data_IF_486282391259
#
_entry.id   IF_486282391259
#
_cell.length_a   1.000
_cell.length_b   1.000
_cell.length_c   1.000
_cell.angle_alpha   90.00
_cell.angle_beta   90.00
_cell.angle_gamma   90.00
#
_symmetry.space_group_name_H-M   'P 1'
#
loop_
_entity.id
_entity.type
_entity.pdbx_description
1 polymer ?
#
# COMPACT_ATOMS: atom_id res chain seq x y z
N UNK A 1 34.89 1.01 17.43
CA UNK A 1 35.48 1.12 15.96
C UNK A 1 35.26 -0.44 15.87
N UNK A 2 34.21 -0.93 14.89
CA UNK A 2 34.43 -1.89 14.23
C UNK A 2 35.62 -2.47 13.18
N UNK A 3 36.44 -3.52 13.45
CA UNK A 3 37.70 -3.81 13.09
C UNK A 3 37.57 -4.14 11.36
N UNK A 4 38.04 -3.36 10.61
CA UNK A 4 37.28 -3.66 9.07
C UNK A 4 38.78 -4.93 8.63
N UNK A 5 39.60 -5.11 9.50
CA UNK A 5 39.87 -7.04 8.80
C UNK A 5 38.70 -7.79 8.80
N UNK A 6 37.99 -7.55 9.72
CA UNK A 6 36.51 -8.30 9.99
C UNK A 6 35.67 -7.97 9.07
N UNK A 7 35.63 -7.49 7.95
CA UNK A 7 34.16 -7.52 7.05
C UNK A 7 35.07 -8.24 5.81
N UNK A 8 36.33 -8.86 5.65
CA UNK A 8 36.16 -9.65 4.78
C UNK A 8 34.99 -11.05 4.01
N UNK A 9 35.03 -10.93 3.05
CA UNK A 9 34.00 -12.47 3.22
C UNK A 9 32.16 -12.20 3.70
N UNK A 10 31.99 -10.88 3.97
CA UNK A 10 30.39 -10.45 4.50
C UNK A 10 29.84 -9.51 3.66
N UNK A 11 28.94 -9.73 3.58
CA UNK A 11 27.91 -8.75 2.88
C UNK A 11 27.63 -7.77 3.77
N UNK A 12 27.96 -6.34 2.99
CA UNK A 12 27.37 -5.35 3.89
C UNK A 12 26.01 -4.82 3.16
N UNK A 13 25.49 -4.15 4.60
CA UNK A 13 23.92 -3.60 4.10
C UNK A 13 23.74 -2.70 4.88
N UNK A 14 23.64 -1.24 3.92
CA UNK A 14 23.46 -0.14 4.32
C UNK A 14 22.06 -0.02 4.42
N UNK A 15 21.81 0.66 5.74
CA UNK A 15 20.01 1.13 6.35
C UNK A 15 19.55 0.07 6.50
N UNK A 16 19.53 0.48 7.73
CA UNK A 16 18.02 -0.82 8.48
C UNK A 16 16.59 -0.64 8.44
N UNK A 17 16.36 0.01 7.44
CA UNK A 17 14.70 -0.28 7.39
C UNK A 17 14.20 -1.25 6.41
N UNK A 18 13.20 -1.65 6.57
CA UNK A 18 12.68 -2.70 5.75
C UNK A 18 13.40 -3.35 4.55
N UNK A 19 14.02 -2.52 3.67
CA UNK A 19 14.30 -3.10 2.75
C UNK A 19 15.63 -4.45 2.89
N UNK A 20 16.71 -2.93 3.95
CA UNK A 20 17.86 -3.80 4.35
C UNK A 20 17.58 -5.08 6.02
N UNK A 21 16.53 -4.26 6.65
CA UNK A 21 16.22 -5.99 7.35
C UNK A 21 15.33 -6.86 6.63
N UNK A 22 14.67 -6.65 5.93
CA UNK A 22 14.79 -7.99 4.42
C UNK A 22 16.17 -8.83 4.30
N UNK A 23 16.68 -8.07 3.26
CA UNK A 23 17.55 -8.31 3.10
C UNK A 23 18.83 -9.20 3.99
N UNK A 24 19.05 -8.56 5.14
CA UNK A 24 19.24 -9.04 5.96
C UNK A 24 18.70 -10.82 7.01
N UNK A 25 17.72 -10.38 6.92
CA UNK A 25 16.43 -12.08 7.31
C UNK A 25 16.79 -12.97 6.16
N UNK A 26 16.94 -12.82 4.77
CA UNK A 26 17.41 -13.82 3.69
C UNK A 26 18.90 -14.08 4.43
N UNK A 27 20.00 -13.35 3.63
CA UNK A 27 20.94 -13.79 4.34
C UNK A 27 21.30 -14.71 5.18
N UNK A 28 20.48 -14.27 6.69
CA UNK A 28 20.75 -14.84 7.28
C UNK A 28 19.65 -16.40 7.29
N UNK A 29 18.82 -16.64 6.80
CA UNK A 29 17.91 -18.00 6.35
C UNK A 29 19.37 -18.71 5.31
N UNK A 30 20.25 -18.29 4.83
CA UNK A 30 20.91 -18.62 3.89
C UNK A 30 22.32 -19.06 4.44
N UNK A 31 22.24 -18.69 5.48
CA UNK A 31 23.78 -18.54 6.00
C UNK A 31 25.10 -18.04 5.70
N UNK A 32 24.80 -16.56 4.72
CA UNK A 32 25.27 -15.76 4.18
C UNK A 32 25.89 -15.04 5.47
N UNK A 33 26.69 -14.84 5.91
CA UNK A 33 27.41 -13.34 7.10
C UNK A 33 27.43 -12.05 6.24
N UNK A 34 26.90 -11.26 7.26
CA UNK A 34 26.52 -9.87 6.80
C UNK A 34 26.96 -8.76 8.16
N UNK A 35 27.08 -7.95 7.53
CA UNK A 35 26.81 -6.68 8.15
C UNK A 35 25.59 -5.71 8.27
N UNK A 36 24.81 -5.31 8.64
CA UNK A 36 24.10 -4.30 8.73
C UNK A 36 24.33 -3.01 9.63
N UNK A 37 24.85 -1.94 8.56
CA UNK A 37 24.75 -0.48 9.05
C UNK A 37 24.14 0.48 9.32
N UNK A 38 23.45 0.90 10.07
CA UNK A 38 22.22 1.65 10.17
C UNK A 38 22.89 3.75 11.08
N UNK A 39 22.58 3.91 10.19
CA UNK A 39 23.19 5.56 10.96
C UNK A 39 22.40 6.45 11.68
N UNK A 40 20.76 5.85 12.10
CA UNK A 40 20.60 6.93 13.15
C UNK A 40 20.71 5.59 14.36
N UNK A 41 19.40 6.07 15.66
CA UNK A 41 19.92 5.38 16.65
C UNK A 41 19.35 4.09 16.49
N UNK A 42 18.16 3.49 15.82
CA UNK A 42 17.25 2.92 15.49
C UNK A 42 17.29 2.08 14.35
N UNK A 43 16.86 1.01 14.25
CA UNK A 43 16.07 0.12 12.57
C UNK A 43 15.05 0.59 12.99
N UNK A 44 14.56 0.20 10.97
CA UNK A 44 13.19 0.40 10.94
C UNK A 44 12.68 1.36 9.92
N UNK A 45 13.40 2.37 9.92
CA UNK A 45 13.85 3.75 9.06
C UNK A 45 12.50 4.59 8.77
N UNK A 46 11.50 4.57 7.70
CA UNK A 46 10.55 4.86 7.77
C UNK A 46 9.34 4.19 8.27
N UNK A 47 9.21 3.19 9.00
CA UNK A 47 8.33 2.35 9.26
C UNK A 47 8.57 2.38 11.08
N UNK A 48 9.54 3.33 11.37
CA UNK A 48 9.50 3.49 12.82
C UNK A 48 8.37 4.59 13.80
N UNK A 49 7.97 4.29 14.97
CA UNK A 49 6.99 4.64 15.35
C UNK A 49 7.73 5.25 16.81
N UNK A 50 7.23 6.54 17.44
CA UNK A 50 7.96 7.11 17.95
C UNK A 50 7.09 6.87 19.28
N UNK A 51 7.48 6.85 20.59
CA UNK A 51 6.44 7.26 21.64
C UNK A 51 6.37 8.10 22.26
N UNK A 52 5.89 9.26 22.28
CA UNK A 52 5.63 10.85 22.67
C UNK A 52 4.85 11.21 23.32
N UNK A 53 4.51 11.07 24.91
CA UNK A 53 4.00 11.46 25.72
C UNK A 53 2.40 10.40 25.47
N UNK A 54 2.78 9.41 25.86
CA UNK A 54 2.15 7.97 25.39
C UNK A 54 1.07 8.02 24.26
N UNK A 55 1.55 8.72 23.23
CA UNK A 55 0.67 8.25 21.56
C UNK A 55 2.28 7.67 21.14
N UNK A 56 1.65 7.45 20.05
CA UNK A 56 2.54 6.46 19.38
C UNK A 56 2.21 7.21 17.88
N UNK A 57 3.46 7.87 17.43
CA UNK A 57 3.51 8.62 16.42
C UNK A 57 4.82 8.03 15.26
N UNK A 58 3.41 7.21 14.35
CA UNK A 58 4.83 6.53 12.99
C UNK A 58 4.94 7.72 12.17
N UNK A 59 6.62 7.82 11.64
CA UNK A 59 7.51 8.37 11.09
C UNK A 59 6.99 8.59 9.34
N UNK A 60 6.45 7.10 8.89
CA UNK A 60 5.82 7.52 7.56
C UNK A 60 4.49 6.84 7.19
N UNK A 61 4.49 5.63 6.93
CA UNK A 61 3.43 4.82 6.40
C UNK A 61 2.54 4.78 8.16
N UNK A 62 1.05 4.80 7.22
CA UNK A 62 -0.03 4.85 8.59
C UNK A 62 -0.70 3.91 8.20
N UNK A 63 -0.81 3.41 7.31
CA UNK A 63 -1.76 2.07 6.98
C UNK A 63 -0.94 0.94 6.68
N UNK A 64 -0.84 -0.45 6.35
CA UNK A 64 -0.84 -1.36 6.31
C UNK A 64 -1.69 -2.52 5.05
N UNK A 65 -1.37 -2.99 4.50
CA UNK A 65 -2.16 -3.62 3.57
C UNK A 65 -1.90 -4.72 3.83
N UNK A 66 -2.59 -5.86 4.20
CA UNK A 66 -2.98 -7.00 4.69
C UNK A 66 -2.37 -8.51 2.84
N UNK A 67 -2.61 -7.89 2.16
CA UNK A 67 -2.93 -8.45 0.98
C UNK A 67 -1.41 -8.75 0.37
N UNK A 68 -0.19 -7.91 0.25
CA UNK A 68 1.38 -7.91 0.31
C UNK A 68 1.54 -9.39 0.30
N UNK A 69 1.91 -10.45 -0.76
CA UNK A 69 2.31 -11.29 -0.99
C UNK A 69 3.59 -11.66 -0.13
N UNK A 70 4.52 -10.66 -0.21
CA UNK A 70 6.24 -10.55 0.32
C UNK A 70 5.71 -10.08 2.01
N UNK A 71 5.26 -9.63 2.42
CA UNK A 71 5.05 -9.55 3.82
C UNK A 71 4.51 -10.75 4.45
N UNK A 72 3.40 -11.02 4.10
CA UNK A 72 3.43 -12.87 4.41
C UNK A 72 4.43 -13.53 4.51
N UNK A 73 5.07 -13.58 3.53
CA UNK A 73 6.48 -14.26 3.93
C UNK A 73 6.89 -14.11 5.26
N UNK A 74 7.09 -12.76 5.48
CA UNK A 74 8.72 -12.40 6.15
C UNK A 74 7.85 -12.32 7.30
N UNK A 75 6.39 -11.54 7.83
CA UNK A 75 5.90 -11.02 8.84
C UNK A 75 5.21 -12.07 9.26
N UNK A 76 5.07 -11.76 10.89
CA UNK A 76 4.13 -12.82 11.13
C UNK A 76 2.84 -11.87 12.01
N UNK A 77 1.71 -11.89 11.62
CA UNK A 77 0.76 -11.34 11.13
C UNK A 77 0.01 -11.42 12.71
N UNK A 78 0.06 -12.93 13.05
CA UNK A 78 -0.31 -12.94 14.62
C UNK A 78 0.16 -11.98 15.45
N UNK A 79 1.36 -12.07 15.62
CA UNK A 79 2.55 -10.87 16.25
C UNK A 79 2.24 -9.73 16.22
N UNK A 80 1.68 -8.83 14.72
CA UNK A 80 1.49 -7.72 14.21
C UNK A 80 0.24 -6.81 14.91
N UNK A 81 -0.88 -8.12 15.86
CA UNK A 81 -2.58 -7.99 16.29
C UNK A 81 -2.69 -6.61 15.36
N UNK A 82 -2.84 -7.23 13.77
CA UNK A 82 -3.20 -6.09 13.12
C UNK A 82 -4.72 -5.89 12.86
N UNK A 83 -5.17 -4.41 13.00
CA UNK A 83 -6.37 -3.68 13.54
C UNK A 83 -7.12 -2.96 11.96
N UNK A 84 -8.14 -3.53 11.23
CA UNK A 84 -8.50 -3.51 10.45
C UNK A 84 -9.03 -1.94 10.25
N UNK A 85 -9.18 -1.09 9.20
CA UNK A 85 -10.01 -0.04 8.91
C UNK A 85 -11.04 -0.39 8.52
N UNK A 86 -12.54 0.53 8.38
CA UNK A 86 -13.55 0.01 7.78
C UNK A 86 -13.52 -0.02 6.14
N UNK A 87 -13.95 -1.15 5.41
CA UNK A 87 -13.51 -0.95 3.83
C UNK A 87 -14.15 -0.16 2.87
N UNK A 88 -13.93 1.33 2.79
CA UNK A 88 -14.69 2.18 1.97
C UNK A 88 -13.86 3.77 2.81
N UNK A 89 -14.58 4.71 2.00
CA UNK A 89 -13.63 6.08 2.16
C UNK A 89 -15.11 6.78 2.94
N UNK A 90 -14.82 7.62 3.49
CA UNK A 90 -15.69 9.36 3.88
C UNK A 90 -14.90 10.23 2.73
N UNK A 91 -15.78 10.86 1.91
CA UNK A 91 -15.41 11.94 1.29
C UNK A 91 -15.71 12.99 1.72
N UNK A 92 -15.27 14.12 1.87
CA UNK A 92 -15.66 15.30 1.91
C UNK A 92 -16.18 15.81 0.55
N UNK A 93 -16.97 16.40 0.38
CA UNK A 93 -17.67 17.23 -1.13
C UNK A 93 -19.28 17.97 -0.93
N UNK A 94 -18.87 19.32 -1.04
CA UNK A 94 -20.01 20.49 -1.54
C UNK A 94 -20.34 20.56 0.05
N UNK A 95 -19.81 20.48 1.20
CA UNK A 95 -20.30 21.06 2.18
C UNK A 95 -20.51 19.73 3.21
N UNK A 96 -20.58 18.96 2.92
CA UNK A 96 -20.45 17.31 3.63
C UNK A 96 -19.71 16.02 3.72
N UNK A 97 -20.04 15.40 4.11
CA UNK A 97 -19.11 13.68 4.42
C UNK A 97 -19.82 12.91 3.77
N UNK A 98 -19.76 12.14 2.15
CA UNK A 98 -20.16 11.08 1.74
C UNK A 98 -19.67 9.91 2.33
N UNK A 99 -19.83 8.50 2.69
CA UNK A 99 -19.44 7.73 2.98
C UNK A 99 -19.53 6.51 1.40
N UNK A 100 -18.71 6.14 1.02
CA UNK A 100 -18.18 5.13 -0.59
C UNK A 100 -17.80 3.96 0.39
N UNK A 101 -18.51 2.92 0.02
CA UNK A 101 -18.05 1.50 0.46
C UNK A 101 -17.79 0.58 -0.60
N UNK A 102 -16.87 -0.42 -0.49
CA UNK A 102 -16.61 -1.46 -1.46
C UNK A 102 -18.20 -2.08 -1.43
N UNK A 103 -18.55 -2.62 -2.41
CA UNK A 103 -19.63 -2.81 -3.10
C UNK A 103 -19.62 -4.59 -2.46
N UNK A 104 -18.23 -4.96 -2.66
CA UNK A 104 -17.95 -6.21 -2.29
C UNK A 104 -18.22 -6.86 -0.90
N UNK A 105 -17.24 -6.20 0.13
CA UNK A 105 -17.42 -6.71 1.43
C UNK A 105 -18.32 -5.90 2.43
N UNK A 106 -19.11 -4.99 1.99
CA UNK A 106 -20.28 -3.93 2.90
C UNK A 106 -21.55 -3.28 1.60
N UNK A 107 -22.08 -4.40 0.70
CA UNK A 107 -22.87 -4.26 -0.09
C UNK A 107 -24.48 -3.51 0.27
N UNK A 108 -24.46 -3.71 1.70
CA UNK A 108 -25.56 -2.76 2.10
C UNK A 108 -25.44 -1.35 2.29
N UNK A 109 -24.28 -1.38 2.68
CA UNK A 109 -23.57 0.27 2.59
C UNK A 109 -23.26 1.07 1.32
N UNK A 110 -23.17 0.13 0.43
CA UNK A 110 -22.34 0.77 -1.10
C UNK A 110 -23.98 0.45 -1.80
N UNK A 111 -25.19 0.56 -1.66
CA UNK A 111 -25.94 0.17 -2.08
C UNK A 111 -26.70 1.39 -1.55
N UNK A 112 -26.23 1.95 -0.24
CA UNK A 112 -27.36 3.36 0.23
C UNK A 112 -26.22 4.35 -0.47
N UNK A 113 -25.10 3.89 -0.80
CA UNK A 113 -23.71 5.25 -1.09
C UNK A 113 -24.37 5.22 -2.82
N UNK A 114 -25.26 4.37 -3.26
CA UNK A 114 -25.59 4.65 -5.09
C UNK A 114 -25.90 5.82 -5.78
N UNK A 115 -26.89 6.64 -4.72
CA UNK A 115 -27.22 7.99 -4.76
C UNK A 115 -26.12 9.46 -4.21
N UNK A 116 -24.85 9.11 -3.98
CA UNK A 116 -24.09 9.86 -3.36
C UNK A 116 -23.48 10.69 -4.47
N UNK A 117 -23.15 11.41 -4.86
CA UNK A 117 -22.45 12.66 -5.90
C UNK A 117 -21.15 12.05 -6.05
N UNK A 118 -20.61 11.29 -5.64
CA UNK A 118 -19.02 11.08 -6.04
C UNK A 118 -18.87 9.79 -6.86
N UNK A 119 -18.90 10.69 -8.11
CA UNK A 119 -19.41 9.46 -9.25
C UNK A 119 -20.77 9.06 -9.85
N UNK A 120 -21.07 9.08 -10.62
CA UNK A 120 -21.90 8.21 -11.48
C UNK A 120 -22.30 7.19 -11.18
N UNK A 121 -23.75 6.50 -11.27
CA UNK A 121 -23.71 5.45 -11.66
C UNK A 121 -22.83 4.59 -12.08
N UNK A 122 -22.71 4.75 -13.75
CA UNK A 122 -21.56 4.28 -14.63
C UNK A 122 -20.11 4.05 -13.82
N UNK A 123 -19.63 4.88 -13.18
CA UNK A 123 -18.56 5.23 -12.18
C UNK A 123 -18.63 3.58 -11.59
N UNK A 124 -19.60 3.66 -10.65
CA UNK A 124 -19.40 2.53 -9.96
C UNK A 124 -19.93 1.29 -10.39
N UNK A 125 -20.11 1.10 -11.54
CA UNK A 125 -20.06 -0.21 -12.60
C UNK A 125 -18.76 -0.58 -13.14
N UNK A 126 -18.20 0.27 -13.49
CA UNK A 126 -16.47 0.46 -13.48
C UNK A 126 -15.81 0.28 -12.60
N UNK A 127 -16.06 0.81 -11.35
CA UNK A 127 -15.41 0.10 -10.35
C UNK A 127 -15.35 -0.91 -9.74
N UNK A 128 -16.52 -1.45 -10.04
CA UNK A 128 -16.39 -3.48 -9.70
C UNK A 128 -15.73 -4.20 -11.09
N UNK A 129 -16.01 -3.50 -11.73
CA UNK A 129 -15.51 -4.46 -12.86
C UNK A 129 -13.96 -4.11 -13.08
N UNK A 130 -13.44 -2.97 -12.54
CA UNK A 130 -11.92 -2.77 -12.19
C UNK A 130 -11.47 -4.39 -11.33
N UNK A 131 -12.14 -4.04 -10.22
CA UNK A 131 -12.09 -4.32 -8.69
C UNK A 131 -12.35 -6.30 -9.67
N UNK A 132 -12.82 -6.60 -10.07
CA UNK A 132 -13.31 -8.22 -10.60
C UNK A 132 -11.69 -8.39 -11.47
N UNK A 133 -11.45 -7.26 -12.48
CA UNK A 133 -10.57 -7.97 -13.16
C UNK A 133 -9.39 -7.64 -12.96
N UNK A 134 -8.89 -6.74 -11.74
CA UNK A 134 -7.52 -6.75 -10.67
C UNK A 134 -7.38 -7.84 -10.09
N UNK A 135 -8.60 -8.62 -9.39
CA UNK A 135 -8.75 -9.70 -8.52
C UNK A 135 -8.46 -10.60 -9.28
N UNK A 136 -9.18 -10.99 -10.34
CA UNK A 136 -8.40 -12.22 -11.37
C UNK A 136 -6.87 -12.36 -11.92
N UNK A 137 -6.45 -11.00 -12.15
CA UNK A 137 -5.52 -11.39 -12.80
C UNK A 137 -4.35 -12.33 -12.16
N UNK A 138 -3.53 -12.86 -12.89
CA UNK A 138 -2.62 -13.24 -12.00
C UNK A 138 -1.22 -12.89 -11.42
N UNK A 139 -1.40 -11.42 -11.45
CA UNK A 139 -0.53 -10.60 -11.01
C UNK A 139 -0.17 -10.57 -9.72
N UNK A 140 0.45 -11.33 -8.82
CA UNK A 140 0.69 -11.29 -7.56
C UNK A 140 1.68 -10.86 -7.00
N UNK A 141 2.68 -9.87 -7.44
CA UNK A 141 3.72 -8.94 -6.92
C UNK A 141 4.51 -8.14 -7.60
N UNK A 142 4.59 -7.17 -7.49
CA UNK A 142 5.18 -5.91 -8.64
C UNK A 142 6.97 -7.00 -9.00
N UNK A 143 7.36 -7.81 -8.37
CA UNK A 143 8.19 -8.45 -9.04
C UNK A 143 8.06 -9.51 -10.32
N UNK A 144 6.69 -9.66 -10.25
CA UNK A 144 6.09 -10.60 -11.16
C UNK A 144 5.50 -10.05 -12.04
N UNK A 145 5.48 -9.31 -12.66
CA UNK A 145 5.12 -8.02 -13.27
C UNK A 145 5.43 -8.83 -14.56
N UNK A 146 4.66 -9.74 -15.83
CA UNK A 146 5.38 -9.74 -17.09
C UNK A 146 5.26 -8.35 -17.68
N UNK A 147 6.55 -8.83 -18.66
CA UNK A 147 6.56 -7.92 -19.59
C UNK A 147 6.11 -7.82 -20.85
N UNK A 148 4.78 -8.18 -20.25
CA UNK A 148 3.67 -8.62 -21.39
C UNK A 148 2.39 -7.13 -21.88
N UNK A 149 2.81 -6.94 -23.33
CA UNK A 149 1.92 -7.02 -24.51
C UNK A 149 1.04 -5.45 -24.27
N UNK A 150 1.24 -5.11 -22.95
CA UNK A 150 0.44 -3.63 -22.65
C UNK A 150 1.44 -2.00 -22.75
N UNK A 151 1.72 -1.11 -23.13
CA UNK A 151 2.26 0.34 -23.02
C UNK A 151 2.06 0.55 -21.45
N UNK A 152 3.21 0.89 -20.98
CA UNK A 152 2.94 1.35 -19.88
C UNK A 152 2.71 3.28 -19.73
N UNK A 153 1.64 3.16 -18.98
CA UNK A 153 0.94 4.49 -19.32
C UNK A 153 0.95 4.89 -17.74
N UNK A 154 0.53 6.31 -17.12
CA UNK A 154 0.46 7.16 -15.74
C UNK A 154 -0.86 6.46 -15.71
N UNK A 155 -1.33 6.68 -14.21
CA UNK A 155 -2.33 6.16 -13.62
C UNK A 155 -3.46 7.20 -14.13
N UNK A 156 -3.22 8.36 -14.16
CA UNK A 156 -4.41 9.18 -14.51
C UNK A 156 -4.94 8.91 -16.02
N UNK A 157 -3.84 8.74 -16.75
CA UNK A 157 -4.29 7.98 -18.75
C UNK A 157 -4.73 6.37 -18.17
N UNK A 158 -4.57 5.75 -17.07
CA UNK A 158 -5.08 4.47 -17.43
C UNK A 158 -7.01 4.91 -16.94
N UNK A 159 -7.21 5.54 -15.57
CA UNK A 159 -8.50 5.69 -15.45
C UNK A 159 -9.34 6.55 -16.56
N UNK A 160 -8.66 7.05 -17.58
CA UNK A 160 -9.11 7.81 -18.84
C UNK A 160 -9.70 6.46 -19.50
N UNK A 161 -8.90 5.48 -19.96
CA UNK A 161 -9.14 4.31 -20.18
C UNK A 161 -10.40 3.67 -20.26
N UNK A 162 -10.46 3.26 -19.12
CA UNK A 162 -11.00 2.55 -18.38
C UNK A 162 -12.65 3.59 -18.36
N UNK A 163 -12.54 4.64 -18.44
CA UNK A 163 -13.71 5.44 -18.92
C UNK A 163 -14.31 6.19 -17.57
N UNK A 164 -13.48 6.50 -16.87
CA UNK A 164 -14.04 7.06 -15.37
C UNK A 164 -14.49 8.27 -16.02
N UNK A 165 -15.57 8.70 -14.94
CA UNK A 165 -15.68 10.44 -15.21
C UNK A 165 -14.82 11.22 -14.38
N UNK A 166 -14.58 12.96 -14.81
CA UNK A 166 -14.04 13.67 -14.11
C UNK A 166 -14.31 13.52 -12.95
N UNK A 167 -15.67 13.28 -12.57
CA UNK A 167 -16.06 13.68 -11.34
C UNK A 167 -14.93 12.89 -10.11
N UNK A 168 -15.09 11.06 -10.63
CA UNK A 168 -15.07 10.32 -9.38
C UNK A 168 -13.24 10.25 -9.73
N UNK A 169 -12.72 11.00 -11.02
CA UNK A 169 -11.37 11.31 -11.01
C UNK A 169 -10.78 12.29 -9.84
N UNK A 170 -11.34 13.16 -9.80
CA UNK A 170 -10.98 14.64 -8.94
C UNK A 170 -11.55 14.13 -7.51
N UNK A 171 -12.91 13.77 -7.18
CA UNK A 171 -12.93 13.51 -6.07
C UNK A 171 -12.35 12.58 -4.81
N UNK A 172 -12.19 11.16 -5.88
CA UNK A 172 -11.87 9.92 -5.26
C UNK A 172 -10.65 9.44 -5.42
N UNK A 173 -10.26 9.17 -6.78
CA UNK A 173 -8.92 8.78 -7.34
C UNK A 173 -7.73 9.77 -7.16
N UNK A 174 -7.38 11.23 -7.28
CA UNK A 174 -7.02 11.58 -7.00
C UNK A 174 -6.53 12.33 -5.79
N UNK A 175 -7.25 12.59 -4.90
CA UNK A 175 -7.01 12.65 -3.24
C UNK A 175 -6.62 11.47 -2.74
N UNK A 176 -7.02 10.29 -3.52
CA UNK A 176 -6.88 8.86 -2.93
C UNK A 176 -5.16 8.56 -2.97
N UNK A 177 -4.81 8.82 -4.35
CA UNK A 177 -3.65 7.98 -4.81
C UNK A 177 -2.70 8.64 -4.52
N UNK A 178 -2.91 10.42 -4.85
CA UNK A 178 -2.12 11.04 -4.79
C UNK A 178 -1.21 11.21 -3.21
N UNK A 179 -2.28 10.63 -2.13
CA UNK A 179 -1.38 10.41 -0.47
C UNK A 179 -1.01 9.43 -0.50
N UNK A 180 -1.55 7.82 -1.67
CA UNK A 180 -0.06 7.02 -1.35
C UNK A 180 1.01 7.32 -2.22
N UNK A 181 1.05 8.00 -3.23
CA UNK A 181 1.91 8.33 -4.24
C UNK A 181 3.16 9.40 -3.77
N UNK A 182 2.61 10.08 -2.93
CA UNK A 182 2.94 11.37 -2.66
C UNK A 182 3.16 12.00 -3.96
N UNK A 183 2.27 12.04 -5.15
CA UNK A 183 2.08 13.00 -6.53
C UNK A 183 1.43 13.31 -6.63
N UNK A 184 0.44 14.17 -6.73
CA UNK A 184 -0.34 14.87 -6.98
C UNK A 184 -1.54 14.87 -8.55
N UNK A 185 -0.36 14.51 -9.56
CA UNK A 185 -0.62 14.71 -10.68
C UNK A 185 -1.29 13.37 -11.80
N UNK A 186 -0.65 11.98 -10.71
CA UNK A 186 -1.03 10.83 -11.01
C UNK A 186 -0.30 10.12 -12.21
N UNK A 187 1.02 10.90 -12.43
CA UNK A 187 1.56 10.39 -13.27
C UNK A 187 2.25 9.33 -12.90
N UNK A 188 2.16 8.58 -11.98
CA UNK A 188 2.42 7.19 -11.27
C UNK A 188 2.55 6.11 -12.36
N UNK A 189 3.24 5.49 -12.37
CA UNK A 189 2.61 3.64 -13.44
C UNK A 189 1.44 3.55 -13.14
N UNK A 190 1.01 3.20 -14.46
CA UNK A 190 -0.54 2.63 -14.36
C UNK A 190 -0.57 1.09 -13.78
N UNK A 191 0.82 0.17 -13.57
CA UNK A 191 0.69 -0.78 -13.30
C UNK A 191 1.13 -0.85 -11.68
N UNK A 192 1.65 0.25 -10.66
CA UNK A 192 1.58 0.38 -9.63
C UNK A 192 0.25 0.66 -9.54
N UNK A 193 -0.44 1.66 -10.40
CA UNK A 193 -1.80 1.97 -9.81
C UNK A 193 -2.95 0.20 -9.40
N UNK A 194 -3.09 -0.53 -10.90
CA UNK A 194 -3.34 -1.54 -10.93
C UNK A 194 -3.13 -2.16 -9.50
N UNK A 195 -1.35 -2.96 -9.46
CA UNK A 195 -1.07 -3.11 -7.99
C UNK A 195 -1.71 -3.17 -7.00
N UNK A 196 -1.34 -1.36 -6.40
CA UNK A 196 -1.99 -1.01 -5.12
C UNK A 196 -3.76 -1.53 -5.45
N UNK A 197 -4.02 -1.35 -6.22
CA UNK A 197 -5.85 -1.72 -6.26
C UNK A 197 -6.08 -2.83 -6.15
N UNK A 198 -5.20 -3.70 -6.56
CA UNK A 198 -4.97 -5.12 -6.03
C UNK A 198 -5.40 -5.40 -4.72
N UNK A 199 -3.84 -5.11 -4.09
CA UNK A 199 -4.07 -5.25 -2.75
C UNK A 199 -4.86 -4.74 -1.84
N UNK A 200 -5.77 -3.21 -1.94
CA UNK A 200 -6.62 -2.91 -1.60
C UNK A 200 -7.80 -3.77 -2.14
N UNK A 201 -8.47 -4.56 -2.67
CA UNK A 201 -9.15 -5.07 -3.15
C UNK A 201 -9.50 -6.58 -2.25
N UNK A 202 -8.02 -7.14 -2.29
CA UNK A 202 -7.98 -8.23 -1.77
C UNK A 202 -7.24 -9.15 -0.13
N UNK A 203 -7.30 -7.37 0.16
CA UNK A 203 -6.61 -7.44 1.87
C UNK A 203 -7.46 -6.24 2.33
N UNK A 204 -7.14 -6.22 3.56
CA UNK A 204 -7.70 -5.07 4.55
C UNK A 204 -6.34 -3.67 4.63
N UNK A 205 -7.07 -3.04 5.01
CA UNK A 205 -6.28 -1.99 4.92
C UNK A 205 -6.11 -1.95 6.72
N UNK A 206 -4.92 -2.01 7.74
CA UNK A 206 -4.72 -2.27 8.96
C UNK A 206 -4.25 -1.35 9.47
N UNK A 207 -3.55 -1.32 10.82
CA UNK A 207 -2.71 -0.96 11.56
C UNK A 207 -2.20 -1.72 12.24
N UNK A 208 -0.96 -2.02 12.69
CA UNK A 208 -0.58 -2.83 13.87
C UNK A 208 -1.34 -2.15 15.00
N UNK A 209 -1.36 -2.97 16.51
CA UNK A 209 -1.55 -2.22 17.22
C UNK A 209 -0.77 -1.56 18.25
N UNK A 210 0.46 -1.99 18.13
CA UNK A 210 1.80 -0.70 18.53
C UNK A 210 2.40 0.03 17.72
N UNK A 211 1.90 -0.10 16.54
CA UNK A 211 2.42 1.41 15.56
C UNK A 211 2.99 0.68 14.45
N UNK A 212 3.28 0.93 13.40
CA UNK A 212 4.25 0.32 12.15
C UNK A 212 5.71 -0.03 12.49
N UNK A 213 6.28 -0.20 13.51
CA UNK A 213 7.41 -0.26 14.40
C UNK A 213 6.78 -2.09 14.40
N UNK A 214 5.75 -2.48 15.16
CA UNK A 214 5.46 -3.61 15.95
C UNK A 214 6.46 -4.73 15.05
#
# INVERSE_FOLDING_TARGET
>A
MANFMDLKDKVIIIGGGLAGLTCAFYLQKMRIPFVLLEGSDAVGGRVRTDMVNGFLLDRGFQIFLSAYPEAKEILDYDSLELQPFYPGALIWSNGSMHKVADPFRRPIDAAAGIFNPIGSFGDKLKMASLQESVISSGRSSVATLPDTLREETTTLSRLAEIGFSSNITQKFFKPFFSGIYLEPELQTSSTMFEFVFKMLAKGDNTLPSMGMQS
#
